data_IF_406985555913
#
_entry.id   IF_406985555913
#
_cell.length_a   1.000
_cell.length_b   1.000
_cell.length_c   1.000
_cell.angle_alpha   90.00
_cell.angle_beta   90.00
_cell.angle_gamma   90.00
#
_symmetry.space_group_name_H-M   'P 1'
#
loop_
_entity.id
_entity.type
_entity.pdbx_description
1 polymer ?
#
# COMPACT_ATOMS: atom_id res chain seq x y z
N UNK A 1 27.83 18.58 -8.20
CA UNK A 1 26.44 18.47 -8.07
C UNK A 1 26.02 17.14 -8.35
N UNK A 2 25.63 16.56 -7.56
CA UNK A 2 25.29 15.00 -7.30
C UNK A 2 24.31 14.91 -7.56
N UNK A 3 23.20 14.81 -8.79
CA UNK A 3 22.36 14.34 -10.01
C UNK A 3 21.53 13.21 -8.99
N UNK A 4 21.25 13.54 -7.35
CA UNK A 4 20.39 12.97 -6.99
C UNK A 4 19.03 12.44 -7.63
N UNK A 5 18.66 10.98 -8.07
CA UNK A 5 17.94 10.40 -8.73
C UNK A 5 16.46 10.86 -8.97
N UNK A 6 16.07 11.51 -9.67
CA UNK A 6 14.83 12.93 -9.70
C UNK A 6 13.39 12.22 -9.75
N UNK A 7 13.63 11.15 -10.44
CA UNK A 7 12.17 10.17 -10.99
C UNK A 7 11.55 8.64 -9.56
N UNK A 8 11.88 8.81 -8.72
CA UNK A 8 11.37 8.24 -7.55
C UNK A 8 9.56 8.67 -7.48
N UNK A 9 9.18 9.60 -7.49
CA UNK A 9 7.87 10.26 -7.68
C UNK A 9 6.47 9.09 -8.23
N UNK A 10 7.01 8.16 -9.03
CA UNK A 10 6.13 7.09 -9.58
C UNK A 10 6.11 5.88 -8.54
N UNK A 11 6.94 5.69 -7.34
CA UNK A 11 6.91 4.68 -6.88
C UNK A 11 5.70 4.50 -5.75
N UNK A 12 5.29 5.85 -4.95
CA UNK A 12 3.63 5.52 -4.61
C UNK A 12 2.64 4.78 -5.40
N UNK A 13 2.47 5.37 -6.71
CA UNK A 13 1.12 4.80 -7.33
C UNK A 13 1.23 3.24 -8.13
N UNK A 14 2.63 3.23 -7.93
CA UNK A 14 3.02 1.87 -8.52
C UNK A 14 2.68 0.06 -7.05
N UNK A 15 3.11 1.21 -6.16
CA UNK A 15 3.10 0.35 -4.32
C UNK A 15 1.25 0.82 -3.70
N UNK A 16 0.66 1.23 -4.58
CA UNK A 16 -0.94 0.88 -4.41
C UNK A 16 -1.33 0.01 -5.42
N UNK A 17 -1.22 0.42 -6.97
CA UNK A 17 -1.38 -0.24 -8.13
C UNK A 17 -1.35 -1.76 -7.76
N UNK A 18 -0.04 -1.97 -7.63
CA UNK A 18 0.64 -3.57 -7.67
C UNK A 18 -0.47 -4.35 -6.45
N UNK A 19 -0.76 -3.97 -5.23
CA UNK A 19 -1.26 -4.49 -4.27
C UNK A 19 -2.49 -4.69 -4.53
N UNK A 20 -3.59 -3.76 -5.34
CA UNK A 20 -4.57 -3.40 -5.16
C UNK A 20 -4.94 -4.66 -6.61
N UNK A 21 -3.61 -4.71 -8.20
CA UNK A 21 -4.56 -6.01 -8.48
C UNK A 21 -4.34 -7.07 -8.18
N UNK A 22 -3.16 -6.83 -7.39
CA UNK A 22 -2.96 -8.32 -6.73
C UNK A 22 -3.96 -9.02 -5.79
N UNK A 23 -4.44 -8.25 -5.48
CA UNK A 23 -5.51 -8.38 -4.25
C UNK A 23 -7.08 -8.86 -5.05
N UNK A 24 -7.38 -7.98 -6.35
CA UNK A 24 -8.29 -7.85 -6.96
C UNK A 24 -8.61 -9.43 -7.65
N UNK A 25 -7.48 -9.77 -8.21
CA UNK A 25 -7.24 -11.16 -8.86
C UNK A 25 -7.69 -12.36 -7.81
N UNK A 26 -6.59 -12.18 -7.05
CA UNK A 26 -6.66 -13.28 -5.67
C UNK A 26 -8.24 -13.04 -5.15
N UNK A 27 -8.73 -12.21 -4.70
CA UNK A 27 -9.76 -12.76 -4.39
C UNK A 27 -11.03 -13.18 -5.83
N UNK A 28 -10.93 -12.62 -6.99
CA UNK A 28 -12.03 -13.03 -8.23
C UNK A 28 -11.39 -14.69 -8.16
N UNK A 29 -10.44 -15.34 -7.81
CA UNK A 29 -9.97 -16.47 -7.94
C UNK A 29 -10.72 -17.24 -7.20
N UNK A 30 -10.78 -16.54 -5.76
CA UNK A 30 -11.03 -17.30 -4.33
C UNK A 30 -12.82 -17.19 -4.58
N UNK A 31 -12.80 -16.13 -4.94
CA UNK A 31 -14.66 -16.30 -5.29
C UNK A 31 -15.13 -17.42 -6.42
N UNK A 32 -14.81 -17.21 -7.10
CA UNK A 32 -14.98 -18.17 -8.03
C UNK A 32 -14.97 -19.90 -7.74
N UNK A 33 -13.81 -19.91 -7.05
CA UNK A 33 -12.88 -21.49 -6.62
C UNK A 33 -13.61 -21.80 -5.48
N UNK A 34 -13.76 -21.19 -4.21
CA UNK A 34 -14.03 -21.41 -2.91
C UNK A 34 -15.62 -21.37 -2.80
N UNK A 35 -15.68 -19.75 -2.98
CA UNK A 35 -17.08 -19.53 -2.64
C UNK A 35 -17.64 -19.07 -1.35
N UNK A 36 -18.85 -19.19 -1.01
CA UNK A 36 -18.78 -19.10 0.64
C UNK A 36 -18.47 -17.54 0.96
N UNK A 37 -18.22 -17.74 1.98
CA UNK A 37 -17.58 -16.16 2.27
C UNK A 37 -17.17 -15.44 1.80
N UNK A 38 -16.26 -16.04 0.74
CA UNK A 38 -15.53 -15.08 -0.57
C UNK A 38 -16.02 -14.51 -1.58
N UNK A 39 -17.66 -14.99 -1.26
CA UNK A 39 -18.89 -14.65 -2.58
C UNK A 39 -19.57 -13.52 -2.16
N UNK A 40 -18.98 -13.04 -0.87
CA UNK A 40 -19.47 -11.71 -0.34
C UNK A 40 -18.79 -10.28 -0.38
N UNK A 41 -19.35 -9.26 -0.64
CA UNK A 41 -19.03 -8.05 -0.87
C UNK A 41 -18.02 -7.51 0.33
N UNK A 42 -18.29 -8.27 1.55
CA UNK A 42 -17.68 -7.83 2.70
C UNK A 42 -16.14 -8.70 2.81
N UNK A 43 -16.44 -9.72 2.24
CA UNK A 43 -14.86 -10.10 1.97
C UNK A 43 -13.83 -9.50 1.17
N UNK A 44 -14.34 -9.07 0.15
CA UNK A 44 -13.71 -8.13 -1.00
C UNK A 44 -13.27 -7.20 -0.47
N UNK A 45 -13.68 -6.18 0.45
CA UNK A 45 -13.83 -4.89 1.08
C UNK A 45 -12.43 -5.54 2.56
N UNK A 46 -13.12 -6.62 2.78
CA UNK A 46 -11.77 -7.37 4.01
C UNK A 46 -9.77 -7.81 2.90
N UNK A 47 -10.41 -8.27 1.31
CA UNK A 47 -9.08 -8.52 1.17
C UNK A 47 -8.50 -7.04 0.65
N UNK A 48 -9.36 -6.03 0.06
CA UNK A 48 -8.72 -4.48 -0.41
C UNK A 48 -8.02 -4.56 0.97
N UNK A 49 -8.77 -4.31 2.30
CA UNK A 49 -7.88 -3.70 3.37
C UNK A 49 -6.80 -4.32 3.79
N UNK A 50 -6.89 -5.87 3.31
CA UNK A 50 -5.39 -6.38 3.57
C UNK A 50 -4.22 -5.54 2.58
N UNK A 51 -4.74 -5.20 1.45
CA UNK A 51 -4.43 -4.60 0.27
C UNK A 51 -3.69 -3.47 0.54
N UNK A 52 -4.24 -2.78 1.12
CA UNK A 52 -3.89 -1.22 1.86
C UNK A 52 -2.58 -1.27 2.59
N UNK A 53 -3.06 -2.74 3.76
CA UNK A 53 -1.91 -2.66 4.72
C UNK A 53 -0.70 -3.32 4.14
N UNK A 54 -0.53 -4.22 3.58
CA UNK A 54 0.63 -4.55 2.37
C UNK A 54 1.32 -3.48 1.57
N UNK A 55 0.37 -2.46 1.24
CA UNK A 55 0.93 -1.28 0.45
C UNK A 55 1.71 -0.53 1.51
N UNK A 56 1.30 -0.09 2.48
CA UNK A 56 1.71 0.32 3.58
C UNK A 56 3.30 -0.15 3.97
N UNK A 57 3.28 -1.53 4.57
CA UNK A 57 4.49 -2.29 4.47
C UNK A 57 5.57 -2.19 3.69
N UNK A 58 4.98 -2.55 2.37
CA UNK A 58 6.28 -1.81 1.30
C UNK A 58 6.34 -0.57 1.22
N UNK A 59 5.80 0.72 1.31
CA UNK A 59 5.93 2.11 0.99
C UNK A 59 6.51 2.45 2.23
N UNK A 60 6.33 1.99 3.53
CA UNK A 60 7.27 1.97 5.15
C UNK A 60 8.45 1.81 4.77
N UNK A 61 8.59 0.22 4.02
CA UNK A 61 9.67 -0.08 3.86
C UNK A 61 11.06 0.45 3.44
N UNK A 62 10.63 1.42 1.56
CA UNK A 62 10.47 1.87 1.05
C UNK A 62 11.27 3.55 1.26
N UNK A 63 10.58 3.94 2.34
CA UNK A 63 10.69 5.06 2.99
C UNK A 63 12.13 5.69 3.12
N UNK A 64 13.13 5.40 3.24
CA UNK A 64 14.78 5.58 3.19
C UNK A 64 15.10 4.77 2.20
N UNK A 65 16.38 5.56 2.08
CA UNK A 65 17.24 5.45 1.26
C UNK A 65 18.88 6.03 1.71
N UNK A 66 19.72 4.97 0.97
CA UNK A 66 20.82 5.22 1.81
C UNK A 66 21.84 5.85 0.59
N UNK A 67 22.07 7.05 0.81
CA UNK A 67 23.34 7.74 -0.03
C UNK A 67 25.19 8.09 0.51
N UNK A 68 25.52 7.43 -0.03
CA UNK A 68 27.05 8.03 -0.56
C UNK A 68 27.40 9.54 -0.46
N UNK A 69 27.47 10.18 1.11
CA UNK A 69 28.16 11.13 1.34
C UNK A 69 29.35 11.55 1.82
N UNK A 70 30.63 11.95 0.71
CA UNK A 70 31.74 11.63 1.63
C UNK A 70 32.61 10.48 2.04
N UNK A 71 31.80 9.93 1.38
CA UNK A 71 32.02 8.04 1.83
C UNK A 71 31.59 7.24 3.30
N UNK A 72 30.52 8.16 4.05
CA UNK A 72 29.65 7.76 4.72
C UNK A 72 28.41 7.52 4.05
N UNK A 73 27.85 6.39 4.51
CA UNK A 73 26.71 6.33 4.35
C UNK A 73 24.81 6.98 5.13
N UNK A 74 25.17 8.01 4.49
CA UNK A 74 23.71 8.67 5.29
C UNK A 74 22.58 8.45 4.64
N UNK A 75 21.35 8.47 6.12
CA UNK A 75 20.00 7.83 5.59
C UNK A 75 19.01 8.88 5.14
N UNK A 76 18.34 9.15 3.88
CA UNK A 76 17.94 10.50 3.93
C UNK A 76 16.04 9.69 3.81
N UNK A 77 15.59 10.37 3.97
CA UNK A 77 14.21 10.36 4.05
C UNK A 77 13.68 10.56 2.16
N UNK A 78 13.14 9.64 1.94
CA UNK A 78 12.20 10.18 0.59
C UNK A 78 10.85 10.87 0.22
N UNK A 79 11.38 11.73 -0.57
CA UNK A 79 10.05 12.90 -0.56
C UNK A 79 9.59 12.31 -2.34
N UNK A 80 8.17 12.18 -2.44
CA UNK A 80 7.85 12.03 -3.54
C UNK A 80 7.31 13.33 -4.30
N UNK A 81 7.64 13.87 -5.46
CA UNK A 81 7.42 14.87 -6.34
C UNK A 81 6.25 14.62 -6.89
N UNK A 82 5.04 13.53 -6.89
CA UNK A 82 4.23 13.69 -7.41
C UNK A 82 3.14 14.19 -6.49
N UNK A 83 3.32 14.28 -5.60
CA UNK A 83 2.75 14.71 -4.03
C UNK A 83 2.91 16.04 -2.96
N UNK A 84 4.30 16.11 -3.04
CA UNK A 84 4.76 16.78 -2.38
C UNK A 84 4.87 16.28 -0.83
N UNK A 85 4.55 15.06 -0.33
CA UNK A 85 4.19 14.50 0.79
C UNK A 85 5.49 13.59 0.78
N UNK A 86 5.96 12.82 2.27
CA UNK A 86 7.11 12.46 2.33
C UNK A 86 6.01 10.41 2.15
N UNK A 87 7.00 9.74 1.65
CA UNK A 87 6.80 8.49 1.40
C UNK A 87 6.27 7.81 2.57
N UNK A 88 6.84 8.31 4.27
CA UNK A 88 6.10 7.89 4.95
C UNK A 88 4.82 8.41 5.62
N UNK A 89 4.64 9.97 5.28
CA UNK A 89 3.13 10.07 5.68
C UNK A 89 2.22 9.24 4.19
N UNK A 90 2.22 8.95 3.36
CA UNK A 90 1.46 8.25 2.65
C UNK A 90 1.30 6.75 3.08
N UNK A 91 2.45 6.30 3.68
CA UNK A 91 2.43 4.48 4.00
C UNK A 91 1.16 5.07 5.23
N UNK A 92 0.92 5.82 6.52
CA UNK A 92 -0.11 5.65 7.20
C UNK A 92 -1.25 6.32 6.78
N UNK A 93 -1.38 6.77 5.29
CA UNK A 93 -2.76 7.46 5.30
C UNK A 93 -2.88 5.61 4.45
N UNK A 94 -2.24 4.47 3.61
CA UNK A 94 -2.59 3.61 3.72
C UNK A 94 -2.95 2.62 4.67
N UNK A 95 -2.69 2.66 6.12
CA UNK A 95 -2.61 1.91 6.90
C UNK A 95 -4.10 2.56 7.78
N UNK A 96 -4.37 3.40 7.61
CA UNK A 96 -5.26 4.09 8.13
C UNK A 96 -6.86 3.56 7.32
N UNK A 97 -6.41 3.88 6.24
CA UNK A 97 -7.52 3.23 5.03
C UNK A 97 -7.50 1.74 4.97
N UNK A 98 -6.55 0.91 5.53
CA UNK A 98 -6.68 -0.53 5.28
C UNK A 98 -7.26 -1.14 6.23
N UNK A 99 -7.16 -0.03 7.23
CA UNK A 99 -7.60 -0.41 8.84
C UNK A 99 -9.22 -0.12 9.08
N UNK A 100 -9.56 0.98 8.26
CA UNK A 100 -10.97 1.45 7.79
C UNK A 100 -11.87 0.87 6.95
N UNK A 101 -10.63 0.10 5.81
CA UNK A 101 -11.81 -0.92 5.28
C UNK A 101 -11.97 -2.54 5.78
N UNK A 102 -11.18 -2.69 6.18
CA UNK A 102 -11.39 -3.69 7.23
C UNK A 102 -12.52 -3.99 8.26
N UNK A 103 -12.44 -3.38 9.01
CA UNK A 103 -13.48 -2.82 10.04
C UNK A 103 -15.19 -2.62 9.17
N UNK A 104 -14.69 -1.67 8.39
CA UNK A 104 -16.53 -1.74 7.08
C UNK A 104 -16.58 -2.67 6.82
N UNK A 105 -15.65 -4.00 6.00
CA UNK A 105 -16.11 -5.25 5.71
C UNK A 105 -16.52 -6.38 6.73
N UNK A 106 -16.72 -6.22 7.78
CA UNK A 106 -16.07 -6.80 9.37
C UNK A 106 -17.92 -6.34 9.37
N UNK A 107 -17.85 -5.03 9.93
CA UNK A 107 -19.82 -4.25 10.32
C UNK A 107 -20.84 -5.22 8.66
N UNK A 108 -19.66 -4.73 7.65
CA UNK A 108 -21.09 -5.49 6.67
C UNK A 108 -21.11 -7.01 6.85
N UNK A 109 -20.26 -6.98 7.09
CA UNK A 109 -20.30 -9.32 7.17
C UNK A 109 -21.67 -9.84 8.75
N UNK A 110 -21.76 -8.66 9.65
CA UNK A 110 -22.43 -8.76 11.06
C UNK A 110 -23.52 -7.91 10.84
N UNK A 111 -23.93 -6.83 9.93
CA UNK A 111 -24.88 -5.86 10.03
C UNK A 111 -25.72 -5.57 8.63
N UNK A 112 -24.96 -6.40 7.68
CA UNK A 112 -25.40 -6.06 6.37
C UNK A 112 -26.53 -7.49 5.52
#
# INVERSE_FOLDING_TARGET
>A
MILIFNNRGILIPVFLIVPFFGITILYSFLKENVGGFFATDAAFQIALGIGLIISFLWTYLTSYDFIKVNGEKEKIEMNNYFFYMSNRLWSYIMLGAGILTIIGGIMEFFYG
#
